data_IF_631420614152
#
_entry.id   IF_631420614152
#
_cell.length_a   1.000
_cell.length_b   1.000
_cell.length_c   1.000
_cell.angle_alpha   90.00
_cell.angle_beta   90.00
_cell.angle_gamma   90.00
#
_symmetry.space_group_name_H-M   'P 1'
#
loop_
_entity.id
_entity.type
_entity.pdbx_description
1 polymer ?
#
# COMPACT_ATOMS: atom_id res chain seq x y z
N UNK A 1 -34.52 6.37 -2.86
CA UNK A 1 -33.37 7.50 -2.64
C UNK A 1 -31.99 6.75 -2.36
N UNK A 2 -31.61 6.54 -3.17
CA UNK A 2 -30.19 5.36 -2.63
C UNK A 2 -29.01 6.29 -1.70
N UNK A 3 -28.63 6.43 -1.08
CA UNK A 3 -27.22 6.90 -0.77
C UNK A 3 -26.12 6.55 -1.04
N UNK A 4 -25.36 6.60 -2.57
CA UNK A 4 -24.19 6.76 -3.02
C UNK A 4 -23.23 6.37 -1.85
N UNK A 5 -22.86 4.89 -1.73
CA UNK A 5 -21.98 4.84 -0.50
C UNK A 5 -20.27 5.15 -1.40
N UNK A 6 -19.95 6.60 -0.67
CA UNK A 6 -18.83 7.20 -1.01
C UNK A 6 -17.86 6.23 -0.20
N UNK A 7 -16.84 4.91 -1.45
CA UNK A 7 -16.19 4.58 -1.29
C UNK A 7 -15.52 4.73 -0.13
N UNK A 8 -15.25 4.30 0.56
CA UNK A 8 -14.10 4.52 1.93
C UNK A 8 -12.61 3.95 1.14
N UNK A 9 -11.66 5.16 1.19
CA UNK A 9 -10.69 4.89 0.26
C UNK A 9 -9.63 3.37 1.27
N UNK A 10 -9.73 3.11 0.85
CA UNK A 10 -9.11 1.29 0.77
C UNK A 10 -7.46 2.21 1.05
N UNK A 11 -6.89 1.75 2.52
CA UNK A 11 -6.11 1.88 2.75
C UNK A 11 -4.57 1.57 1.64
N UNK A 12 -3.70 2.97 1.52
CA UNK A 12 -2.70 2.46 0.54
C UNK A 12 -1.34 2.59 1.32
N UNK A 13 -0.67 1.87 1.25
CA UNK A 13 1.08 1.71 1.93
C UNK A 13 1.86 2.85 1.15
N UNK A 14 2.29 3.70 2.27
CA UNK A 14 3.46 3.86 1.90
C UNK A 14 3.38 5.23 1.59
N UNK A 15 2.88 6.52 1.74
CA UNK A 15 2.98 7.60 0.50
C UNK A 15 4.15 8.43 0.98
N UNK A 16 4.56 9.00 -0.26
CA UNK A 16 6.13 10.17 0.23
C UNK A 16 6.01 10.79 1.27
N UNK A 17 5.08 11.07 2.12
CA UNK A 17 5.25 12.09 3.47
C UNK A 17 4.96 11.32 4.33
N UNK A 18 4.49 10.00 4.58
CA UNK A 18 3.95 9.16 5.69
C UNK A 18 5.16 8.84 6.48
N UNK A 19 4.75 8.56 7.65
CA UNK A 19 6.09 8.43 8.77
C UNK A 19 6.37 6.99 8.55
N UNK A 20 6.76 6.32 8.02
CA UNK A 20 7.30 4.55 7.98
C UNK A 20 7.61 4.70 9.60
N UNK A 21 8.51 5.10 10.47
CA UNK A 21 8.39 4.98 11.51
C UNK A 21 7.43 4.61 12.40
N UNK A 22 6.53 5.78 12.45
CA UNK A 22 5.12 5.46 13.65
C UNK A 22 4.17 5.28 12.94
N UNK A 23 4.18 4.81 11.95
CA UNK A 23 3.04 4.32 11.37
C UNK A 23 1.84 5.34 10.79
N UNK A 24 2.10 6.41 11.08
CA UNK A 24 1.06 7.59 10.70
C UNK A 24 1.53 8.57 10.03
N UNK A 25 0.73 9.68 9.59
CA UNK A 25 0.54 10.86 9.65
C UNK A 25 1.43 11.60 10.18
N UNK A 26 2.74 12.41 9.72
CA UNK A 26 3.59 13.28 10.25
C UNK A 26 3.34 14.41 10.90
N UNK A 27 3.26 15.12 12.34
CA UNK A 27 2.20 16.25 13.32
C UNK A 27 2.00 17.06 12.03
N UNK A 28 3.14 17.80 11.49
CA UNK A 28 2.86 18.61 10.85
C UNK A 28 1.40 18.63 9.48
N UNK A 29 1.25 17.55 8.97
CA UNK A 29 0.05 17.51 8.25
C UNK A 29 -0.82 18.07 8.85
N UNK A 30 -1.37 17.95 10.62
CA UNK A 30 -2.29 18.94 10.87
C UNK A 30 -2.04 20.16 10.76
N UNK A 31 -0.90 20.77 10.67
CA UNK A 31 -1.11 21.82 10.19
C UNK A 31 -1.27 22.62 9.10
N UNK A 32 -1.57 21.82 8.30
CA UNK A 32 -2.53 22.11 6.80
C UNK A 32 -3.94 22.88 7.11
N UNK A 33 -4.30 23.58 6.19
CA UNK A 33 -5.69 23.86 6.19
C UNK A 33 -6.59 22.84 5.17
N UNK A 34 -6.80 21.92 5.45
CA UNK A 34 -7.99 21.13 4.82
C UNK A 34 -7.64 19.18 5.03
N UNK A 35 -6.51 19.12 4.99
CA UNK A 35 -6.36 17.59 4.86
C UNK A 35 -6.70 16.49 6.35
N UNK A 36 -6.51 17.66 7.08
CA UNK A 36 -6.67 16.45 8.69
C UNK A 36 -7.43 15.20 8.51
N UNK A 37 -8.77 15.06 7.94
CA UNK A 37 -9.80 14.31 7.99
C UNK A 37 -9.87 13.16 6.72
N UNK A 38 -9.12 13.73 5.47
CA UNK A 38 -9.07 13.49 3.90
C UNK A 38 -7.89 12.59 4.32
N UNK A 39 -6.76 12.64 4.73
CA UNK A 39 -5.93 11.63 4.78
C UNK A 39 -6.36 10.32 4.96
N UNK A 40 -5.87 8.97 4.11
CA UNK A 40 -6.02 7.88 3.88
C UNK A 40 -5.23 6.96 5.25
N UNK A 41 -6.10 6.43 5.59
CA UNK A 41 -4.76 5.30 6.81
C UNK A 41 -3.48 4.68 6.06
N UNK A 42 -2.76 4.91 7.08
CA UNK A 42 -1.31 4.47 6.70
C UNK A 42 -1.28 3.10 7.20
N UNK A 43 -1.02 2.22 6.29
CA UNK A 43 -1.05 0.29 6.87
C UNK A 43 0.13 -0.11 5.84
N UNK A 44 0.99 -0.78 6.26
CA UNK A 44 1.84 -1.61 6.00
C UNK A 44 1.18 -2.65 4.59
N UNK A 45 2.43 -2.93 3.78
CA UNK A 45 1.23 -3.84 2.56
C UNK A 45 1.47 -4.76 2.39
N UNK A 46 0.48 -5.61 2.28
CA UNK A 46 -0.34 -6.76 2.75
C UNK A 46 -0.69 -7.08 3.41
N UNK A 47 -1.27 -5.88 4.74
CA UNK A 47 -2.49 -5.59 5.68
C UNK A 47 -3.64 -6.24 5.22
N UNK A 48 -4.54 -7.09 5.76
CA UNK A 48 -5.41 -7.36 4.99
C UNK A 48 -6.73 -6.27 5.35
N UNK A 49 -7.75 -5.47 4.63
CA UNK A 49 -8.59 -4.56 4.70
C UNK A 49 -9.99 -5.38 4.50
N UNK A 50 -10.50 -6.67 4.11
CA UNK A 50 -11.38 -7.65 4.21
C UNK A 50 -11.59 -8.39 3.47
N UNK A 51 -12.98 -9.03 2.99
CA UNK A 51 -13.07 -9.95 2.06
C UNK A 51 -13.78 -9.17 0.95
N UNK A 52 -13.30 -9.89 -0.46
CA UNK A 52 -13.95 -9.33 -1.46
C UNK A 52 -15.57 -9.14 -1.81
N UNK A 53 -16.67 -8.52 -1.53
CA UNK A 53 -18.07 -8.78 -2.02
C UNK A 53 -18.26 -9.31 -2.94
N UNK A 54 -19.05 -10.86 -2.71
CA UNK A 54 -19.91 -11.50 -3.56
C UNK A 54 -20.49 -11.06 -4.71
N UNK A 55 -20.49 -10.90 -5.86
CA UNK A 55 -21.34 -10.25 -6.74
C UNK A 55 -22.30 -11.49 -6.84
N UNK A 56 -24.07 -10.68 -6.94
CA UNK A 56 -24.71 -11.81 -7.35
C UNK A 56 -25.01 -13.03 -8.24
N UNK A 57 -24.16 -12.69 -9.11
CA UNK A 57 -24.45 -13.61 -10.27
C UNK A 57 -23.01 -14.39 -10.64
N UNK A 58 -21.97 -14.61 -10.54
CA UNK A 58 -20.75 -15.02 -10.80
C UNK A 58 -20.27 -16.44 -10.06
N UNK A 59 -19.77 -17.18 -10.55
CA UNK A 59 -19.46 -18.78 -10.28
C UNK A 59 -18.84 -19.00 -9.26
N UNK A 60 -18.65 -19.68 -8.24
CA UNK A 60 -18.24 -20.30 -6.58
C UNK A 60 -16.75 -20.56 -7.02
N UNK A 61 -16.41 -20.64 -7.90
CA UNK A 61 -15.00 -21.55 -7.82
C UNK A 61 -13.77 -20.96 -7.47
N UNK A 62 -14.27 -19.28 -7.28
CA UNK A 62 -12.16 -18.26 -6.96
C UNK A 62 -12.90 -17.66 -5.81
N UNK A 63 -14.20 -17.39 -5.44
CA UNK A 63 -14.53 -16.46 -4.72
C UNK A 63 -15.14 -15.97 -3.56
N UNK A 64 -15.12 -16.78 -2.98
CA UNK A 64 -16.37 -17.02 -1.36
C UNK A 64 -14.70 -16.92 0.02
N UNK A 65 -13.22 -16.51 -0.33
CA UNK A 65 -12.41 -16.60 0.25
C UNK A 65 -11.55 -15.59 -0.03
N UNK A 66 -11.42 -14.71 -0.96
CA UNK A 66 -10.36 -14.19 -1.58
C UNK A 66 -10.48 -12.91 -0.63
N UNK A 67 -9.18 -12.31 -0.16
CA UNK A 67 -8.93 -11.19 1.04
C UNK A 67 -8.82 -10.07 0.12
N UNK A 68 -8.81 -9.00 0.30
CA UNK A 68 -8.44 -7.27 -0.39
C UNK A 68 -7.31 -7.49 0.64
N UNK A 69 -6.13 -6.79 0.70
CA UNK A 69 -4.95 -6.66 1.41
C UNK A 69 -4.21 -4.83 0.29
N UNK A 70 -3.93 -4.19 1.77
CA UNK A 70 -3.25 -3.26 1.38
C UNK A 70 -2.06 -3.30 0.72
N UNK A 71 -1.94 -2.69 -0.86
CA UNK A 71 -1.73 -2.72 -1.99
C UNK A 71 0.07 -1.91 -1.38
N UNK A 72 1.11 -2.26 -2.50
CA UNK A 72 2.35 -1.43 -2.23
C UNK A 72 2.59 -0.65 -3.68
N UNK A 73 3.22 0.71 -4.00
CA UNK A 73 3.48 1.05 -4.79
C UNK A 73 4.22 0.25 -5.85
N UNK A 74 4.40 0.92 -6.75
CA UNK A 74 4.64 -0.09 -8.57
C UNK A 74 5.88 -0.58 -8.65
N UNK A 75 6.61 0.41 -8.31
CA UNK A 75 8.43 0.37 -8.08
C UNK A 75 8.77 -0.64 -6.51
N UNK A 76 7.99 -0.81 -5.97
CA UNK A 76 8.34 -1.73 -4.55
C UNK A 76 7.81 -2.70 -5.06
N UNK A 77 6.87 -3.07 -5.95
CA UNK A 77 5.99 -4.52 -6.18
C UNK A 77 6.99 -4.90 -7.15
N UNK A 78 6.99 -4.07 -8.51
CA UNK A 78 8.33 -4.62 -9.46
C UNK A 78 9.37 -5.01 -8.50
N UNK A 79 9.89 -4.64 -7.55
CA UNK A 79 11.73 -4.66 -7.24
C UNK A 79 10.95 -6.26 -6.07
N UNK A 80 10.19 -6.34 -5.59
CA UNK A 80 9.57 -7.75 -4.47
C UNK A 80 9.35 -8.48 -5.99
N UNK A 81 9.04 -8.31 -7.13
CA UNK A 81 8.86 -9.47 -7.81
C UNK A 81 9.71 -9.64 -8.78
N UNK A 82 11.12 -8.84 -8.56
CA UNK A 82 12.24 -9.70 -8.90
C UNK A 82 13.18 -10.33 -8.45
N UNK A 83 12.38 -10.76 -6.94
CA UNK A 83 12.69 -11.93 -6.01
C UNK A 83 13.63 -11.01 -4.93
N UNK A 84 13.86 -9.66 -4.75
CA UNK A 84 14.88 -9.51 -2.81
C UNK A 84 13.85 -9.56 -2.42
N UNK A 85 14.25 -10.69 -1.39
CA UNK A 85 13.87 -11.06 -0.33
C UNK A 85 14.93 -10.62 1.20
N UNK A 86 16.42 -10.54 1.06
CA UNK A 86 17.50 -10.29 1.69
C UNK A 86 18.48 -9.11 2.20
N UNK A 87 18.37 -8.36 3.03
CA UNK A 87 19.28 -7.23 3.21
C UNK A 87 20.61 -7.52 2.59
N UNK A 88 20.70 -6.97 1.49
CA UNK A 88 21.79 -6.71 0.63
C UNK A 88 21.50 -7.28 -0.82
N UNK A 89 20.23 -7.77 -0.93
CA UNK A 89 20.08 -8.20 -2.32
C UNK A 89 19.89 -7.07 -3.12
N UNK A 90 20.03 -6.43 -4.57
CA UNK A 90 19.87 -5.26 -4.89
C UNK A 90 18.99 -5.88 -6.42
N UNK A 91 18.62 -4.83 -6.80
CA UNK A 91 17.52 -4.37 -8.14
C UNK A 91 17.86 -3.56 -9.01
N UNK A 92 18.83 -3.83 -10.24
CA UNK A 92 18.72 -2.71 -11.11
C UNK A 92 17.81 -3.12 -12.43
N UNK A 93 16.78 -1.82 -13.06
CA UNK A 93 15.86 -1.94 -14.04
C UNK A 93 16.40 -0.89 -14.76
N UNK A 94 16.60 -1.30 -16.09
CA UNK A 94 17.07 -0.59 -17.31
C UNK A 94 15.95 -0.08 -17.73
N UNK A 95 15.81 1.16 -18.02
CA UNK A 95 14.19 1.67 -19.45
C UNK A 95 15.04 2.78 -19.58
N UNK A 96 14.14 3.53 -20.41
CA UNK A 96 14.49 4.92 -20.44
C UNK A 96 15.46 5.48 -19.56
N UNK A 97 15.22 5.35 -18.19
CA UNK A 97 15.67 5.96 -17.25
C UNK A 97 16.98 4.60 -16.20
N UNK A 98 17.82 4.82 -15.41
CA UNK A 98 17.81 3.90 -14.72
C UNK A 98 17.54 4.02 -13.35
N UNK A 99 16.92 2.99 -12.67
CA UNK A 99 16.83 2.84 -11.11
C UNK A 99 17.41 1.67 -10.57
N UNK A 100 18.07 2.35 -9.43
CA UNK A 100 18.94 1.37 -9.05
C UNK A 100 18.00 1.00 -7.68
N UNK A 101 17.92 -0.15 -6.58
CA UNK A 101 17.45 -0.26 -5.40
C UNK A 101 17.96 -1.27 -4.70
N UNK A 102 18.14 -1.09 -3.34
CA UNK A 102 18.72 -1.83 -2.18
C UNK A 102 17.82 -2.36 -1.79
N UNK A 103 17.80 -3.81 -1.05
CA UNK A 103 16.68 -3.92 0.14
C UNK A 103 18.13 -4.39 1.51
N UNK A 104 17.16 -3.38 2.58
CA UNK A 104 18.24 -3.13 3.32
C UNK A 104 16.98 -3.82 5.00
N UNK A 105 17.99 -4.63 5.78
CA UNK A 105 17.17 -4.55 6.99
C UNK A 105 16.70 -3.01 7.70
N UNK A 106 15.71 -2.60 8.15
CA UNK A 106 15.31 -2.01 8.96
C UNK A 106 15.91 -2.00 10.47
N UNK A 107 17.22 -0.75 10.35
CA UNK A 107 17.80 -1.00 12.20
C UNK A 107 17.55 0.33 12.64
N UNK A 108 16.52 0.16 13.80
CA UNK A 108 16.55 1.95 14.84
C UNK A 108 17.35 2.03 15.50
N UNK A 109 18.12 2.94 16.10
CA UNK A 109 18.77 3.40 16.63
C UNK A 109 17.99 3.77 18.04
#
# INVERSE_FOLDING_TARGET
>A
MAATRRGKVVGQAAMPLDDLIDECWPAWFTKLSGPGDRLPRVLAPGTPLGRLPLPPRQKPAFRSRAIVVAGARDGTAACLASGLRRPGDYNTTLGTTLVFNEFKKREYL
#
